data_IF_685301602005
#
_entry.id   IF_685301602005
#
_cell.length_a   1.000
_cell.length_b   1.000
_cell.length_c   1.000
_cell.angle_alpha   90.00
_cell.angle_beta   90.00
_cell.angle_gamma   90.00
#
_symmetry.space_group_name_H-M   'P 1'
#
loop_
_entity.id
_entity.type
_entity.pdbx_description
1 polymer ?
#
# COMPACT_ATOMS: atom_id res chain seq x y z
N UNK A 1 -0.13 -25.90 27.45
CA UNK A 1 -0.21 -26.05 26.13
C UNK A 1 0.70 -25.38 25.28
N UNK A 2 0.59 -25.57 24.14
CA UNK A 2 1.11 -25.10 22.80
C UNK A 2 0.47 -23.67 22.35
N UNK A 3 1.11 -22.70 23.08
CA UNK A 3 0.64 -21.37 21.61
C UNK A 3 0.54 -21.04 20.52
N UNK A 4 -1.04 -21.07 19.65
CA UNK A 4 -0.42 -21.09 18.30
C UNK A 4 -0.75 -18.87 17.76
N UNK A 5 0.19 -18.45 17.16
CA UNK A 5 0.64 -17.80 16.66
C UNK A 5 0.17 -17.56 15.21
N UNK A 6 -0.69 -16.76 14.69
CA UNK A 6 -1.48 -16.80 13.51
C UNK A 6 -1.35 -15.79 12.77
N UNK A 7 -0.95 -15.65 11.79
CA UNK A 7 -0.08 -14.00 10.69
C UNK A 7 -1.33 -14.90 9.14
N UNK A 8 -2.29 -13.77 9.19
CA UNK A 8 -2.87 -13.91 7.93
C UNK A 8 -2.67 -12.76 6.80
N UNK A 9 -2.03 -13.06 5.74
CA UNK A 9 -2.01 -12.42 4.72
C UNK A 9 -0.53 -12.43 4.76
N UNK A 10 -0.40 -13.03 3.09
CA UNK A 10 0.97 -13.38 2.72
C UNK A 10 1.79 -12.17 2.26
N UNK A 11 1.59 -11.11 2.37
CA UNK A 11 2.22 -9.42 1.70
C UNK A 11 3.37 -9.43 2.19
N UNK A 12 3.76 -8.23 2.32
CA UNK A 12 5.24 -7.84 3.08
C UNK A 12 4.95 -7.98 4.56
N UNK A 13 3.94 -6.97 5.16
CA UNK A 13 3.62 -6.77 6.27
C UNK A 13 3.59 -8.56 7.24
N UNK A 14 2.88 -9.44 6.82
CA UNK A 14 2.95 -10.61 7.20
C UNK A 14 4.02 -11.68 7.03
N UNK A 15 4.64 -11.51 5.96
CA UNK A 15 5.85 -12.27 5.82
C UNK A 15 7.02 -12.16 6.69
N UNK A 16 6.80 -10.52 6.40
CA UNK A 16 8.58 -10.33 7.40
C UNK A 16 7.61 -9.73 9.11
N UNK A 17 7.19 -10.37 9.73
CA UNK A 17 6.41 -10.43 10.75
C UNK A 17 6.44 -11.38 11.41
N UNK A 18 5.89 -12.78 10.39
CA UNK A 18 6.41 -13.77 10.86
C UNK A 18 7.32 -14.57 11.28
N UNK A 19 8.59 -13.89 9.98
CA UNK A 19 9.98 -14.30 10.35
C UNK A 19 10.32 -13.67 11.57
N UNK A 20 9.97 -12.56 12.04
CA UNK A 20 10.20 -11.58 12.74
C UNK A 20 10.23 -12.03 14.36
N UNK A 21 9.08 -12.64 13.98
CA UNK A 21 8.53 -13.61 15.50
C UNK A 21 9.28 -14.67 15.85
N UNK A 22 9.65 -15.28 14.69
CA UNK A 22 10.52 -16.55 15.21
C UNK A 22 12.13 -16.07 15.35
N UNK A 23 12.35 -14.72 15.02
CA UNK A 23 14.12 -14.07 15.59
C UNK A 23 13.26 -14.20 17.49
N UNK A 24 12.61 -13.48 17.12
CA UNK A 24 11.76 -12.46 18.61
C UNK A 24 11.47 -13.79 19.55
N UNK A 25 10.58 -14.92 19.10
CA UNK A 25 9.91 -16.22 20.13
C UNK A 25 11.26 -17.14 19.70
N UNK A 26 12.48 -17.70 18.94
CA UNK A 26 13.22 -18.26 19.22
C UNK A 26 13.28 -19.49 20.28
N UNK A 27 13.37 -19.21 21.72
CA UNK A 27 13.72 -19.90 23.09
C UNK A 27 12.58 -20.25 23.11
N UNK A 28 11.27 -19.56 22.96
CA UNK A 28 9.42 -20.80 23.10
C UNK A 28 9.33 -21.86 22.01
N UNK A 29 9.77 -21.16 20.59
CA UNK A 29 9.44 -22.28 19.68
C UNK A 29 10.47 -23.63 19.47
N UNK A 30 11.81 -23.21 20.41
CA UNK A 30 12.79 -24.72 20.71
C UNK A 30 12.39 -25.30 21.59
N UNK A 31 11.46 -24.45 22.85
CA UNK A 31 10.93 -25.91 24.09
C UNK A 31 9.78 -25.97 23.44
N UNK A 32 9.13 -25.87 22.24
CA UNK A 32 8.09 -26.53 21.90
C UNK A 32 6.65 -25.35 22.34
N UNK A 33 6.91 -24.61 22.66
CA UNK A 33 5.71 -23.70 23.59
C UNK A 33 4.91 -22.79 22.65
N UNK A 34 5.36 -22.63 21.40
CA UNK A 34 4.64 -21.84 20.68
C UNK A 34 4.82 -22.28 19.20
N UNK A 35 4.13 -21.57 18.18
CA UNK A 35 3.74 -22.64 16.70
C UNK A 35 3.29 -21.42 15.98
N UNK A 36 4.33 -20.75 14.85
CA UNK A 36 4.05 -19.95 14.12
C UNK A 36 3.36 -20.63 12.93
N UNK A 37 2.13 -19.60 12.21
CA UNK A 37 1.72 -20.41 11.09
C UNK A 37 1.03 -18.86 10.19
N UNK A 38 1.80 -19.24 9.10
CA UNK A 38 1.38 -17.75 8.05
C UNK A 38 0.39 -18.40 7.29
N UNK A 39 -0.75 -17.96 6.89
CA UNK A 39 -2.10 -18.23 6.23
C UNK A 39 -1.72 -17.01 4.54
N UNK A 40 -1.68 -17.70 3.65
CA UNK A 40 -2.06 -17.00 2.43
C UNK A 40 -3.14 -17.34 1.46
N UNK A 41 -3.77 -16.89 0.76
CA UNK A 41 -4.60 -17.22 -0.38
C UNK A 41 -3.60 -17.43 -1.93
N UNK A 42 -2.40 -17.62 -1.51
CA UNK A 42 -1.74 -17.57 -2.74
C UNK A 42 0.14 -18.23 -2.55
N UNK A 43 -0.09 -18.83 -3.50
CA UNK A 43 2.04 -19.41 -3.35
C UNK A 43 2.81 -18.35 -3.73
N UNK A 44 2.48 -17.43 -4.18
CA UNK A 44 3.32 -16.62 -4.33
C UNK A 44 3.43 -15.03 -3.55
N UNK A 45 4.37 -14.54 -3.19
CA UNK A 45 4.82 -13.48 -2.86
C UNK A 45 5.13 -11.86 -3.56
N UNK A 46 3.97 -11.24 -3.60
CA UNK A 46 4.81 -10.16 -5.24
C UNK A 46 4.93 -8.54 -4.49
N UNK A 47 6.51 -8.28 -4.92
CA UNK A 47 6.42 -7.11 -4.79
C UNK A 47 6.00 -6.17 -5.60
N UNK A 48 4.54 -5.67 -4.95
CA UNK A 48 3.28 -4.95 -5.41
C UNK A 48 3.96 -3.47 -5.64
N UNK A 49 4.89 -2.66 -4.86
CA UNK A 49 5.54 -1.66 -5.27
C UNK A 49 6.15 -1.15 -6.13
N UNK A 50 6.46 -2.45 -7.33
CA UNK A 50 7.18 -2.49 -8.42
C UNK A 50 6.19 -2.45 -9.49
N UNK A 51 4.91 -2.39 -9.18
CA UNK A 51 3.79 -2.50 -10.09
C UNK A 51 3.78 -0.96 -11.08
N UNK A 52 4.17 0.00 -10.18
CA UNK A 52 4.69 0.96 -11.12
C UNK A 52 5.46 1.21 -12.11
N UNK A 53 6.82 0.36 -12.20
CA UNK A 53 7.57 0.40 -13.02
C UNK A 53 7.17 -0.72 -14.14
N UNK A 54 6.34 -1.87 -13.80
CA UNK A 54 5.83 -2.39 -14.88
C UNK A 54 4.94 -1.32 -15.99
N UNK A 55 3.92 -0.43 -15.49
CA UNK A 55 3.46 0.79 -16.16
C UNK A 55 4.66 1.32 -16.91
N UNK A 56 5.67 1.38 -16.80
CA UNK A 56 6.45 1.90 -18.13
C UNK A 56 7.87 0.88 -18.82
N UNK A 57 7.47 -0.34 -18.44
CA UNK A 57 8.20 -1.69 -19.45
C UNK A 57 9.24 -2.11 -18.43
N UNK A 58 9.14 -1.66 -17.25
CA UNK A 58 10.64 -2.14 -16.19
C UNK A 58 9.67 -3.69 -15.57
N UNK A 59 10.23 -4.69 -15.70
CA UNK A 59 10.01 -5.53 -14.65
C UNK A 59 9.22 -6.86 -15.30
N UNK A 60 9.64 -7.90 -15.45
CA UNK A 60 8.61 -9.08 -15.79
C UNK A 60 8.11 -9.81 -14.47
N UNK A 61 6.95 -10.37 -14.77
CA UNK A 61 6.44 -10.87 -13.41
C UNK A 61 6.90 -11.98 -12.73
N UNK A 62 7.81 -12.35 -13.21
CA UNK A 62 8.39 -13.32 -12.46
C UNK A 62 9.57 -12.81 -11.71
N UNK A 63 9.99 -11.70 -12.06
CA UNK A 63 11.00 -11.04 -11.60
C UNK A 63 10.56 -10.46 -10.30
N UNK A 64 8.96 -9.87 -9.91
CA UNK A 64 8.16 -9.56 -8.89
C UNK A 64 7.82 -10.43 -7.70
N UNK A 65 8.08 -11.26 -8.35
CA UNK A 65 7.50 -12.59 -7.15
C UNK A 65 8.06 -13.86 -7.01
N UNK A 66 8.21 -14.19 -5.53
CA UNK A 66 9.36 -15.26 -5.13
C UNK A 66 7.77 -16.25 -4.25
N UNK A 67 8.21 -18.06 -4.57
CA UNK A 67 7.26 -18.73 -3.84
C UNK A 67 7.35 -18.67 -2.63
N UNK A 68 6.14 -17.87 -1.77
CA UNK A 68 6.31 -17.30 -0.51
C UNK A 68 7.02 -18.34 0.37
N UNK A 69 6.95 -19.67 0.52
CA UNK A 69 7.66 -20.68 1.27
C UNK A 69 8.73 -20.24 1.60
N UNK A 70 9.45 -19.99 0.16
CA UNK A 70 11.00 -19.83 0.08
C UNK A 70 11.35 -18.35 0.39
N UNK A 71 10.95 -17.47 1.17
CA UNK A 71 10.99 -16.23 1.96
C UNK A 71 10.90 -16.87 3.57
N UNK A 72 10.16 -17.85 3.65
CA UNK A 72 9.92 -17.98 4.71
C UNK A 72 10.78 -19.25 5.95
N UNK A 73 11.20 -18.61 7.43
CA UNK A 73 11.88 -19.45 7.98
C UNK A 73 11.77 -20.80 8.35
N UNK A 74 12.25 -22.00 8.45
CA UNK A 74 11.72 -23.28 8.47
C UNK A 74 11.06 -23.56 9.90
N UNK A 75 10.83 -22.49 10.61
CA UNK A 75 9.75 -23.05 11.72
C UNK A 75 8.62 -22.28 11.70
N UNK A 76 8.28 -22.04 10.52
CA UNK A 76 7.17 -21.74 10.00
C UNK A 76 6.38 -22.31 9.43
N UNK A 77 5.14 -22.59 9.50
CA UNK A 77 4.37 -23.45 9.29
C UNK A 77 3.38 -22.52 8.33
N UNK A 78 3.07 -22.99 6.62
CA UNK A 78 2.86 -22.18 5.44
C UNK A 78 1.32 -22.94 5.40
N UNK A 79 0.40 -22.20 5.31
CA UNK A 79 -0.98 -22.94 5.00
C UNK A 79 -1.22 -22.19 3.99
N UNK A 80 -1.69 -22.38 2.63
CA UNK A 80 -1.97 -22.03 1.51
C UNK A 80 -3.84 -22.57 1.09
N UNK A 81 -4.19 -21.11 1.99
CA UNK A 81 -5.91 -21.21 2.15
C UNK A 81 -5.90 -19.94 1.80
N UNK A 82 -7.36 -19.47 2.21
CA UNK A 82 -8.16 -18.24 1.98
C UNK A 82 -9.02 -18.06 3.42
N UNK A 83 -8.90 -17.29 3.93
CA UNK A 83 -9.13 -16.75 5.40
C UNK A 83 -10.98 -16.27 4.70
N UNK A 84 -11.96 -16.79 4.90
CA UNK A 84 -13.20 -16.63 4.82
C UNK A 84 -14.05 -15.91 6.02
N UNK A 85 -13.31 -16.00 6.85
CA UNK A 85 -14.16 -15.55 8.54
C UNK A 85 -13.23 -15.71 9.25
N UNK A 86 -13.45 -13.84 10.16
CA UNK A 86 -12.82 -13.79 11.39
C UNK A 86 -13.99 -14.11 12.22
N UNK A 87 -13.64 -14.69 13.64
CA UNK A 87 -14.42 -14.97 14.86
C UNK A 87 -13.58 -14.53 15.89
N UNK A 88 -13.81 -13.05 16.14
CA UNK A 88 -12.15 -12.27 16.79
C UNK A 88 -13.12 -12.55 18.74
N UNK A 89 -14.27 -12.96 18.82
CA UNK A 89 -14.60 -13.06 19.74
C UNK A 89 -14.76 -14.31 20.73
N UNK A 90 -14.36 -15.38 19.56
CA UNK A 90 -13.95 -17.07 19.54
C UNK A 90 -12.34 -16.95 19.43
N UNK A 91 -11.77 -16.45 19.11
CA UNK A 91 -10.77 -16.86 18.91
C UNK A 91 -10.20 -17.64 17.58
N UNK A 92 -11.55 -17.44 16.70
CA UNK A 92 -10.84 -18.37 15.44
C UNK A 92 -11.18 -18.15 14.20
N UNK A 93 -10.31 -18.47 13.17
CA UNK A 93 -10.36 -18.34 12.06
C UNK A 93 -11.43 -19.23 11.21
N UNK A 94 -12.15 -19.33 10.16
CA UNK A 94 -12.76 -20.00 9.30
C UNK A 94 -12.44 -20.16 7.79
N UNK A 95 -11.76 -20.97 7.49
CA UNK A 95 -11.22 -20.88 5.67
C UNK A 95 -12.38 -21.55 4.94
N UNK A 96 -11.39 -21.42 3.60
CA UNK A 96 -12.56 -21.40 2.36
C UNK A 96 -12.57 -22.68 2.02
N UNK A 97 -11.65 -24.07 2.90
CA UNK A 97 -11.64 -25.50 2.71
C UNK A 97 -12.54 -25.83 3.61
N UNK A 98 -13.17 -25.08 4.58
CA UNK A 98 -14.51 -25.49 5.50
C UNK A 98 -13.50 -25.30 6.97
N UNK A 99 -11.77 -25.89 7.07
CA UNK A 99 -11.09 -26.19 8.31
C UNK A 99 -11.58 -24.50 9.13
N UNK A 100 -11.29 -25.09 10.43
CA UNK A 100 -11.13 -23.86 11.41
C UNK A 100 -9.99 -23.68 12.21
N UNK A 101 -9.07 -22.72 12.37
CA UNK A 101 -7.87 -22.96 13.09
C UNK A 101 -8.30 -22.07 14.21
N UNK A 102 -7.81 -22.31 15.43
CA UNK A 102 -8.23 -21.37 16.93
C UNK A 102 -6.71 -20.61 17.38
N UNK A 103 -6.28 -19.58 17.48
CA UNK A 103 -4.91 -19.06 17.81
C UNK A 103 -5.59 -18.39 19.27
N UNK A 104 -3.69 -18.16 19.63
CA UNK A 104 -3.73 -17.52 21.07
C UNK A 104 -3.54 -15.95 20.50
N UNK A 105 -2.77 -15.58 19.36
CA UNK A 105 -2.73 -14.38 19.19
C UNK A 105 -2.60 -14.42 17.51
N UNK A 106 -2.99 -13.53 16.96
CA UNK A 106 -3.20 -13.30 15.74
C UNK A 106 -2.36 -11.91 15.07
N UNK A 107 -2.69 -11.76 14.07
CA UNK A 107 -1.98 -10.79 13.16
C UNK A 107 -2.44 -10.62 11.56
N UNK A 108 -3.06 -9.64 11.64
CA UNK A 108 -4.33 -9.59 10.31
C UNK A 108 -3.09 -8.44 9.48
N UNK A 109 -3.02 -9.15 8.52
CA UNK A 109 -1.90 -8.24 7.41
C UNK A 109 -2.24 -8.50 5.89
N UNK A 110 -4.07 -8.71 6.23
CA UNK A 110 -4.57 -8.75 4.54
C UNK A 110 -4.26 -8.21 3.43
N UNK A 111 -4.14 -6.82 4.02
CA UNK A 111 -3.82 -5.89 2.91
C UNK A 111 -5.20 -4.94 2.42
N UNK A 112 -4.96 -4.63 0.85
CA UNK A 112 -6.38 -3.81 0.95
C UNK A 112 -6.25 -3.88 -0.67
N UNK A 113 -7.72 -4.00 -1.57
CA UNK A 113 -7.68 -4.42 -3.39
C UNK A 113 -8.60 -3.25 -3.71
N UNK A 114 -7.97 -2.74 -4.95
CA UNK A 114 -8.02 -1.91 -5.70
C UNK A 114 -9.93 -2.05 -5.92
N UNK A 115 -10.29 -1.50 -6.16
CA UNK A 115 -11.83 -1.26 -6.14
C UNK A 115 -12.47 -0.19 -7.19
N UNK A 116 -12.19 -0.17 -8.79
CA UNK A 116 -12.27 0.59 -9.28
C UNK A 116 -13.86 1.24 -9.93
N UNK A 117 -14.58 -0.07 -9.55
CA UNK A 117 -15.88 -0.65 -9.55
C UNK A 117 -16.51 0.52 -8.98
N UNK A 118 -16.35 1.02 -7.92
CA UNK A 118 -16.86 2.01 -6.82
C UNK A 118 -17.07 3.14 -7.83
N UNK A 119 -16.30 3.72 -8.62
CA UNK A 119 -16.72 4.86 -9.25
C UNK A 119 -17.22 4.38 -10.69
N UNK A 120 -18.29 5.07 -11.36
CA UNK A 120 -18.93 4.84 -12.46
C UNK A 120 -17.82 5.10 -13.37
N UNK A 121 -18.37 4.25 -14.42
CA UNK A 121 -17.35 3.92 -15.83
C UNK A 121 -15.63 4.48 -15.36
N UNK A 122 -14.61 4.29 -14.07
CA UNK A 122 -14.19 3.88 -14.28
C UNK A 122 -13.18 2.84 -14.54
N UNK A 123 -13.66 1.32 -14.09
CA UNK A 123 -13.40 0.56 -14.70
C UNK A 123 -13.52 -0.14 -15.78
N UNK A 124 -14.01 0.40 -16.80
CA UNK A 124 -13.73 1.17 -18.59
C UNK A 124 -13.15 1.20 -18.62
N UNK A 125 -12.64 2.90 -18.00
CA UNK A 125 -11.69 3.56 -19.05
C UNK A 125 -10.83 3.96 -18.49
N UNK A 126 -11.03 3.79 -17.26
CA UNK A 126 -9.49 3.63 -16.18
C UNK A 126 -8.30 3.19 -16.51
N UNK A 127 -7.19 3.31 -16.15
CA UNK A 127 -5.97 2.83 -16.06
C UNK A 127 -5.00 2.99 -14.82
N UNK A 128 -4.75 2.07 -14.22
CA UNK A 128 -3.92 1.89 -12.76
C UNK A 128 -2.73 0.94 -12.76
N UNK A 129 -2.08 1.04 -11.95
CA UNK A 129 -0.63 0.38 -11.49
C UNK A 129 -0.56 -0.36 -10.08
N UNK A 130 -1.75 -0.38 -9.52
CA UNK A 130 -1.93 -1.24 -8.63
C UNK A 130 -2.27 -2.29 -8.40
N UNK A 131 -2.50 -2.78 -9.74
CA UNK A 131 -1.99 -4.27 -10.44
C UNK A 131 -1.27 -4.90 -11.25
N UNK A 132 -0.65 -5.89 -11.51
CA UNK A 132 -0.01 -6.30 -12.49
C UNK A 132 -0.53 -6.23 -13.93
N UNK A 133 -1.72 -6.82 -14.15
CA UNK A 133 -2.28 -6.83 -15.43
C UNK A 133 -2.80 -5.60 -15.83
N UNK A 134 -3.06 -4.47 -14.95
CA UNK A 134 -3.74 -3.24 -15.21
C UNK A 134 -2.86 -2.50 -15.96
N UNK A 135 -1.57 -2.56 -14.75
CA UNK A 135 -0.18 -1.58 -14.99
C UNK A 135 0.38 -1.66 -16.34
N UNK A 136 0.06 -3.00 -16.71
CA UNK A 136 0.87 -3.71 -18.28
C UNK A 136 -0.12 -3.73 -18.88
N UNK A 137 -1.46 -3.14 -19.13
CA UNK A 137 -2.34 -2.41 -19.93
C UNK A 137 -2.15 -0.57 -19.91
N UNK A 138 -1.69 -0.17 -19.06
CA UNK A 138 -1.54 1.01 -19.04
C UNK A 138 0.22 1.40 -19.93
N UNK A 139 1.00 0.37 -19.82
CA UNK A 139 2.58 0.28 -20.79
C UNK A 139 1.53 0.24 -22.07
N UNK A 140 1.14 -1.00 -22.25
CA UNK A 140 0.57 -1.05 -24.01
C UNK A 140 0.02 0.71 -24.43
N UNK A 141 -1.04 1.31 -23.48
CA UNK A 141 -1.10 2.25 -23.80
C UNK A 141 -0.28 3.31 -24.14
N UNK A 142 0.53 3.97 -23.15
CA UNK A 142 2.05 4.60 -23.13
C UNK A 142 3.06 4.48 -24.19
N UNK A 143 3.32 3.15 -24.20
CA UNK A 143 4.07 2.99 -25.12
C UNK A 143 3.44 3.24 -26.91
N UNK A 144 2.42 3.45 -26.95
CA UNK A 144 1.81 3.71 -28.35
C UNK A 144 1.26 4.95 -28.59
N UNK A 145 1.17 5.99 -27.48
CA UNK A 145 0.19 6.97 -27.69
C UNK A 145 1.23 8.02 -28.27
N UNK A 146 1.18 8.65 -29.72
CA UNK A 146 1.69 10.22 -29.74
C UNK A 146 1.53 11.38 -30.00
N UNK A 147 0.31 11.37 -29.92
CA UNK A 147 -0.08 12.53 -29.48
C UNK A 147 -1.35 12.69 -28.68
N UNK A 148 -2.13 13.74 -27.73
CA UNK A 148 -3.15 13.56 -27.14
C UNK A 148 -2.85 13.97 -25.63
N UNK A 149 -3.62 13.35 -24.50
CA UNK A 149 -3.83 14.37 -23.21
C UNK A 149 -4.39 13.30 -22.36
N UNK A 150 -2.69 13.24 -21.33
CA UNK A 150 -3.09 12.32 -20.31
C UNK A 150 -3.64 12.63 -19.04
N UNK A 151 -4.71 11.75 -18.18
CA UNK A 151 -5.25 13.13 -17.47
C UNK A 151 -5.35 12.00 -16.01
N UNK A 152 -4.49 12.18 -14.79
CA UNK A 152 -3.56 11.66 -13.96
C UNK A 152 -4.17 11.97 -12.75
N UNK A 153 -5.70 11.03 -12.37
CA UNK A 153 -6.66 11.51 -11.25
C UNK A 153 -5.81 10.69 -9.78
N UNK A 154 -6.08 11.48 -8.78
CA UNK A 154 -5.79 10.71 -7.38
C UNK A 154 -7.27 10.63 -6.55
N UNK A 155 -7.57 9.23 -6.24
CA UNK A 155 -8.91 9.41 -5.29
C UNK A 155 -8.38 9.69 -3.80
N UNK A 156 -8.96 10.24 -3.03
CA UNK A 156 -8.83 10.45 -1.74
C UNK A 156 -9.63 10.90 -1.17
N UNK A 157 -9.92 10.39 0.36
CA UNK A 157 -11.04 10.62 1.26
C UNK A 157 -11.23 12.04 1.53
N UNK A 158 -12.93 12.19 1.21
CA UNK A 158 -13.39 13.37 1.42
C UNK A 158 -13.29 14.09 3.18
N UNK A 159 -13.18 12.75 3.99
CA UNK A 159 -12.76 13.58 5.41
C UNK A 159 -11.61 13.28 5.94
N UNK A 160 -11.05 14.27 6.67
CA UNK A 160 -9.60 14.36 7.63
C UNK A 160 -9.53 13.26 8.73
N UNK A 161 -8.55 12.73 9.02
CA UNK A 161 -8.12 11.86 9.49
C UNK A 161 -8.06 10.69 9.10
N UNK A 162 -8.30 9.96 8.23
CA UNK A 162 -8.52 9.13 7.82
C UNK A 162 -7.67 8.34 7.14
N UNK A 163 -7.95 6.70 6.84
CA UNK A 163 -6.60 6.14 6.22
C UNK A 163 -7.06 6.40 5.02
N UNK A 164 -6.03 6.90 4.12
CA UNK A 164 -5.90 6.77 2.74
C UNK A 164 -4.82 6.25 1.79
N UNK A 165 -5.08 6.37 0.51
CA UNK A 165 -3.79 5.79 -0.31
C UNK A 165 -2.92 6.48 -0.30
N UNK A 166 -1.59 6.17 -1.05
CA UNK A 166 -0.40 6.41 -1.35
C UNK A 166 -0.28 7.45 -1.54
N UNK A 167 -0.64 8.93 -1.93
CA UNK A 167 -0.47 10.02 -2.29
C UNK A 167 1.30 10.63 -2.95
N UNK A 168 1.80 9.63 -2.79
CA UNK A 168 3.62 9.89 -3.11
C UNK A 168 3.24 9.01 -4.63
N UNK A 169 3.00 7.62 -4.77
CA UNK A 169 3.09 7.16 -6.23
C UNK A 169 2.24 7.34 -7.44
N UNK A 170 1.23 8.30 -7.51
CA UNK A 170 0.74 8.89 -8.32
C UNK A 170 1.60 9.99 -8.97
N UNK A 171 2.27 10.68 -7.67
CA UNK A 171 3.23 11.71 -8.16
C UNK A 171 4.67 11.02 -8.76
N UNK A 172 5.05 9.60 -8.11
CA UNK A 172 6.24 9.28 -8.51
C UNK A 172 5.58 8.76 -10.24
N UNK A 173 4.86 8.10 -10.52
CA UNK A 173 4.59 8.13 -11.84
C UNK A 173 3.87 9.05 -12.72
N UNK A 174 3.43 10.02 -12.42
CA UNK A 174 3.39 11.13 -13.28
C UNK A 174 5.01 11.77 -14.01
N UNK A 175 6.03 11.80 -12.96
CA UNK A 175 7.27 12.29 -13.29
C UNK A 175 7.82 11.30 -13.78
N UNK A 176 7.84 9.71 -13.73
CA UNK A 176 8.18 8.60 -14.69
C UNK A 176 7.62 8.61 -15.92
N UNK A 177 6.19 9.15 -16.18
CA UNK A 177 5.51 9.12 -17.30
C UNK A 177 6.32 10.30 -18.16
N UNK A 178 6.22 11.53 -17.75
CA UNK A 178 6.91 12.72 -18.57
C UNK A 178 8.38 12.36 -19.09
N UNK A 179 9.65 11.76 -17.95
CA UNK A 179 11.04 10.88 -18.57
C UNK A 179 10.57 9.78 -19.35
N UNK A 180 9.65 9.39 -19.55
CA UNK A 180 9.36 7.85 -20.54
C UNK A 180 8.44 8.73 -21.54
N UNK A 181 8.08 9.70 -22.12
CA UNK A 181 7.48 10.18 -23.17
C UNK A 181 8.64 10.92 -23.70
N UNK A 182 9.67 11.55 -22.92
CA UNK A 182 10.55 12.71 -23.72
C UNK A 182 11.62 11.36 -24.65
N UNK A 183 11.80 10.60 -23.71
CA UNK A 183 12.91 9.13 -24.11
C UNK A 183 12.25 9.14 -25.21
N UNK A 184 10.92 8.53 -25.32
CA UNK A 184 10.48 8.29 -26.76
C UNK A 184 10.39 9.65 -27.88
N UNK A 185 11.07 10.57 -27.32
CA UNK A 185 10.57 11.76 -28.19
C UNK A 185 9.36 12.52 -28.91
N UNK A 186 7.93 11.93 -27.88
CA UNK A 186 6.77 11.99 -27.99
C UNK A 186 5.93 13.45 -26.74
N UNK A 187 6.90 13.68 -26.32
CA UNK A 187 6.81 14.73 -25.28
C UNK A 187 6.08 15.34 -25.22
N UNK A 188 6.25 16.26 -26.00
CA UNK A 188 5.71 17.92 -26.55
C UNK A 188 4.25 17.55 -27.27
N UNK A 189 4.19 16.44 -27.90
CA UNK A 189 2.43 16.25 -28.63
C UNK A 189 2.00 15.43 -27.48
N UNK A 190 2.03 15.68 -26.07
CA UNK A 190 1.01 14.91 -24.90
C UNK A 190 0.80 16.11 -23.68
N UNK A 191 -0.14 16.20 -23.66
CA UNK A 191 -0.59 17.01 -22.40
C UNK A 191 -0.41 16.15 -21.40
N UNK A 192 -0.37 16.38 -20.39
CA UNK A 192 -0.10 15.38 -18.95
C UNK A 192 -0.57 16.51 -18.07
N UNK A 193 -2.06 16.12 -17.80
CA UNK A 193 -2.38 17.18 -16.62
C UNK A 193 -2.80 16.35 -15.09
N UNK A 194 -2.25 16.64 -13.95
CA UNK A 194 -2.17 15.89 -13.12
C UNK A 194 -3.18 16.65 -11.67
N UNK A 195 -4.22 15.68 -11.24
CA UNK A 195 -4.95 16.27 -10.46
C UNK A 195 -5.44 15.62 -9.24
N UNK A 196 -5.85 16.66 -8.19
CA UNK A 196 -6.40 15.98 -6.84
C UNK A 196 -7.30 16.61 -5.86
N UNK A 197 -8.01 15.79 -5.09
CA UNK A 197 -9.11 16.71 -4.69
C UNK A 197 -8.48 17.99 -3.83
N UNK A 198 -9.19 18.98 -3.41
CA UNK A 198 -9.11 19.92 -2.63
C UNK A 198 -8.12 19.89 -1.04
N UNK A 199 -9.39 18.41 -0.71
CA UNK A 199 -9.23 18.11 0.52
C UNK A 199 -7.94 17.37 0.90
N UNK A 200 -7.13 16.99 -0.30
CA UNK A 200 -5.44 16.74 0.05
C UNK A 200 -5.12 17.87 1.18
N UNK A 201 -5.24 18.71 1.37
CA UNK A 201 -4.78 19.91 2.59
C UNK A 201 -5.13 19.56 3.59
N UNK A 202 -6.06 18.52 4.23
CA UNK A 202 -6.27 17.52 5.24
C UNK A 202 -5.87 16.31 5.68
N UNK A 203 -5.17 16.09 4.69
CA UNK A 203 -4.57 14.99 4.94
C UNK A 203 -2.80 14.96 4.96
N UNK A 204 -2.11 15.12 5.86
CA UNK A 204 -0.75 15.63 6.49
C UNK A 204 0.17 14.67 5.66
N UNK A 205 -0.10 13.79 4.73
CA UNK A 205 0.71 12.97 4.05
C UNK A 205 0.49 13.06 2.57
N UNK A 206 -0.33 14.42 2.04
CA UNK A 206 -0.59 14.21 0.47
C UNK A 206 0.61 15.47 -0.11
N UNK A 207 1.65 15.70 0.47
CA UNK A 207 2.07 16.75 1.57
C UNK A 207 3.15 17.99 0.80
N UNK A 208 3.84 17.50 -0.42
CA UNK A 208 4.58 18.09 -1.68
C UNK A 208 4.01 19.16 -2.20
N UNK A 209 2.47 19.61 -1.52
CA UNK A 209 1.54 20.50 -2.32
C UNK A 209 1.33 21.87 -0.83
N UNK A 210 1.50 21.49 0.40
CA UNK A 210 0.73 21.94 1.71
C UNK A 210 1.60 23.02 2.39
N UNK A 211 3.43 22.87 2.76
CA UNK A 211 3.78 23.54 3.56
C UNK A 211 4.39 24.69 3.06
N UNK A 212 5.14 25.84 3.35
CA UNK A 212 5.79 27.03 3.32
C UNK A 212 7.24 26.53 2.32
N UNK A 213 6.77 25.12 2.21
CA UNK A 213 8.01 24.56 1.32
C UNK A 213 7.10 23.52 0.02
N UNK A 214 5.87 23.87 0.45
CA UNK A 214 4.73 22.93 -0.47
C UNK A 214 4.65 23.47 -2.21
N UNK A 215 5.56 24.28 -2.42
CA UNK A 215 5.47 24.66 -3.78
C UNK A 215 6.79 24.05 -4.46
N UNK A 216 7.24 22.86 -4.08
CA UNK A 216 8.30 22.15 -4.41
C UNK A 216 7.68 21.36 -5.81
N UNK A 217 6.21 20.58 -5.45
CA UNK A 217 5.68 19.88 -6.48
C UNK A 217 4.74 20.64 -7.83
N UNK A 218 4.49 21.83 -7.56
CA UNK A 218 4.06 22.61 -8.00
C UNK A 218 5.45 23.42 -9.18
N UNK A 219 6.88 23.48 -8.77
CA UNK A 219 7.50 24.49 -9.41
C UNK A 219 8.10 23.05 -10.44
N UNK A 220 8.19 22.08 -9.33
CA UNK A 220 8.83 20.15 -10.41
C UNK A 220 7.64 20.27 -11.48
N UNK A 221 6.26 20.37 -11.14
CA UNK A 221 5.51 20.10 -12.63
C UNK A 221 5.61 21.44 -13.34
N UNK A 222 5.92 22.77 -13.22
CA UNK A 222 5.77 23.55 -13.91
C UNK A 222 7.16 23.47 -14.87
N UNK A 223 7.97 23.42 -14.37
CA UNK A 223 9.64 23.47 -14.89
C UNK A 223 9.68 22.33 -15.81
N UNK A 224 8.80 21.44 -15.57
CA UNK A 224 8.08 20.15 -16.43
C UNK A 224 7.74 20.37 -17.72
N UNK A 225 6.77 21.37 -17.62
CA UNK A 225 5.37 21.45 -18.63
C UNK A 225 4.42 20.15 -18.02
N UNK A 226 3.99 20.24 -17.29
CA UNK A 226 3.12 19.53 -16.23
C UNK A 226 2.26 20.27 -15.82
N UNK A 227 0.62 20.14 -16.49
CA UNK A 227 -0.02 20.83 -15.81
C UNK A 227 -1.00 19.90 -14.38
N UNK A 228 -1.08 21.28 -13.15
CA UNK A 228 -1.86 20.61 -12.35
C UNK A 228 -3.10 21.35 -11.64
N UNK A 229 -3.95 20.58 -11.06
CA UNK A 229 -5.66 21.10 -11.06
C UNK A 229 -5.70 20.77 -9.72
N UNK A 230 -6.06 21.57 -8.75
CA UNK A 230 -6.72 21.55 -7.49
C UNK A 230 -8.44 21.35 -7.61
N UNK A 231 -8.62 20.71 -6.89
CA UNK A 231 -9.88 20.29 -6.47
C UNK A 231 -11.07 19.34 -7.54
N UNK A 232 -10.41 18.46 -8.15
CA UNK A 232 -11.00 17.86 -9.20
C UNK A 232 -11.28 16.39 -8.32
N UNK A 233 -12.44 16.01 -7.68
CA UNK A 233 -12.55 14.87 -7.50
C UNK A 233 -13.62 14.50 -8.06
N UNK A 234 -12.85 13.09 -8.15
CA UNK A 234 -13.69 12.35 -9.56
C UNK A 234 -15.00 11.97 -9.06
N UNK A 235 -16.12 11.85 -9.70
CA UNK A 235 -17.60 11.08 -9.24
C UNK A 235 -17.85 10.42 -10.54
N UNK A 236 -17.29 10.38 -11.54
CA UNK A 236 -17.44 9.37 -12.42
C UNK A 236 -16.45 9.27 -13.63
N UNK A 237 -16.73 8.36 -14.82
CA UNK A 237 -16.66 8.59 -15.99
C UNK A 237 -17.27 8.45 -17.12
N UNK A 238 -17.53 9.21 -18.03
CA UNK A 238 -17.79 8.72 -19.28
C UNK A 238 -17.00 7.88 -20.46
N UNK A 239 -17.01 6.47 -20.76
CA UNK A 239 -16.17 6.19 -21.20
C UNK A 239 -16.47 6.04 -22.79
N UNK A 240 -17.49 6.02 -22.96
CA UNK A 240 -17.66 6.86 -24.79
C UNK A 240 -16.97 8.00 -25.39
N UNK A 241 -17.40 9.18 -24.15
CA UNK A 241 -16.62 10.91 -24.51
C UNK A 241 -15.40 10.71 -23.99
N UNK A 242 -14.95 9.89 -23.26
CA UNK A 242 -13.47 9.69 -22.47
C UNK A 242 -13.67 11.21 -21.83
N UNK A 243 -14.32 11.18 -20.77
CA UNK A 243 -14.59 12.44 -20.03
C UNK A 243 -14.71 11.32 -18.58
N UNK A 244 -13.73 12.52 -17.81
CA UNK A 244 -13.88 12.47 -16.52
C UNK A 244 -14.76 13.61 -15.88
N UNK A 245 -15.28 13.40 -14.83
CA UNK A 245 -16.28 14.46 -14.18
C UNK A 245 -16.23 14.58 -12.64
N UNK A 246 -15.94 15.61 -12.36
CA UNK A 246 -15.66 15.69 -11.18
C UNK A 246 -17.40 15.94 -10.00
N UNK A 247 -17.00 16.17 -8.87
CA UNK A 247 -18.37 16.13 -7.84
C UNK A 247 -18.73 17.25 -8.42
N UNK A 248 -18.29 18.35 -8.59
CA UNK A 248 -18.81 19.50 -8.79
C UNK A 248 -19.61 19.65 -10.21
N UNK A 249 -19.49 18.45 -10.94
CA UNK A 249 -19.99 18.51 -12.56
C UNK A 249 -18.76 19.18 -13.73
N UNK A 250 -17.38 19.41 -13.08
CA UNK A 250 -16.09 20.00 -14.46
C UNK A 250 -16.10 18.72 -14.81
N UNK A 251 -15.98 18.96 -16.45
CA UNK A 251 -15.76 17.88 -17.21
C UNK A 251 -14.14 18.07 -17.79
N UNK A 252 -13.69 17.04 -18.03
CA UNK A 252 -12.20 17.11 -18.30
C UNK A 252 -11.86 15.73 -19.33
N UNK A 253 -11.76 16.08 -20.77
CA UNK A 253 -11.29 15.30 -21.73
C UNK A 253 -9.68 14.25 -21.35
N UNK A 254 -10.03 13.00 -22.26
CA UNK A 254 -8.85 11.93 -22.22
C UNK A 254 -8.33 11.30 -22.69
N UNK A 255 -7.43 11.30 -23.49
CA UNK A 255 -7.28 9.62 -24.31
C UNK A 255 -6.74 8.37 -23.35
N UNK A 256 -6.11 9.03 -22.51
CA UNK A 256 -5.87 7.84 -21.07
C UNK A 256 -5.80 9.02 -20.25
N UNK A 257 -6.78 8.11 -19.43
CA UNK A 257 -7.21 8.59 -17.81
C UNK A 257 -6.59 7.36 -16.91
N UNK A 258 -5.11 7.93 -16.24
CA UNK A 258 -4.65 7.10 -15.37
C UNK A 258 -5.04 7.62 -13.64
N UNK A 259 -6.09 6.44 -13.41
CA UNK A 259 -6.41 7.11 -12.13
C UNK A 259 -5.96 5.93 -10.69
N UNK A 260 -5.69 6.85 -9.79
CA UNK A 260 -5.31 6.26 -8.32
C UNK A 260 -7.08 5.72 -8.07
N UNK A 261 -6.97 4.30 -8.04
CA UNK A 261 -8.62 3.45 -7.42
C UNK A 261 -9.12 3.78 -6.18
N UNK A 262 -9.99 3.76 -5.90
CA UNK A 262 -10.61 3.50 -4.65
C UNK A 262 -9.64 2.33 -4.27
N UNK A 263 -9.92 2.52 -2.62
CA UNK A 263 -9.17 0.90 -2.40
C UNK A 263 -10.08 0.40 -1.24
N UNK A 264 -10.74 -0.81 -0.64
CA UNK A 264 -10.96 -1.46 0.05
C UNK A 264 -10.20 -2.72 1.29
N UNK A 265 -11.07 -3.44 2.04
CA UNK A 265 -10.37 -3.91 2.69
C UNK A 265 -10.97 -5.20 1.90
N UNK A 266 -10.31 -6.84 2.41
CA UNK A 266 -10.77 -8.23 1.68
C UNK A 266 -12.01 -8.46 2.47
N UNK A 267 -13.21 -8.84 1.80
CA UNK A 267 -14.06 -9.46 2.41
C UNK A 267 -14.35 -10.08 3.29
N UNK A 268 -13.74 -10.78 3.96
CA UNK A 268 -13.79 -11.46 5.25
C UNK A 268 -13.45 -10.52 6.29
N UNK A 269 -12.54 -9.09 6.19
CA UNK A 269 -12.48 -7.75 6.83
C UNK A 269 -13.58 -7.40 7.19
N UNK A 270 -14.26 -6.85 5.82
CA UNK A 270 -16.00 -6.02 5.39
C UNK A 270 -16.63 -6.88 6.51
N UNK A 271 -16.96 -8.43 6.46
CA UNK A 271 -17.97 -9.13 7.00
C UNK A 271 -17.32 -9.72 8.48
N UNK A 272 -16.38 -9.06 9.04
CA UNK A 272 -15.83 -9.60 10.19
C UNK A 272 -17.09 -8.99 11.53
N UNK A 273 -17.45 -8.41 11.38
CA UNK A 273 -18.86 -7.31 11.92
C UNK A 273 -17.69 -6.52 12.92
N UNK A 274 -16.90 -6.32 12.69
CA UNK A 274 -15.99 -5.41 13.71
C UNK A 274 -15.50 -3.74 12.49
N UNK A 275 -15.18 -4.31 11.62
CA UNK A 275 -14.77 -3.00 10.55
C UNK A 275 -15.89 -2.12 10.56
N UNK A 276 -14.91 -1.11 10.81
CA UNK A 276 -16.17 0.53 10.73
C UNK A 276 -15.83 0.89 9.72
N UNK A 277 -16.16 0.99 8.64
CA UNK A 277 -15.73 2.24 7.53
C UNK A 277 -16.43 3.27 7.56
N UNK A 278 -15.68 4.53 7.72
CA UNK A 278 -15.96 5.98 6.55
C UNK A 278 -16.60 5.10 5.36
N UNK A 279 -17.54 5.15 4.61
CA UNK A 279 -17.64 5.23 3.35
C UNK A 279 -17.20 3.17 2.79
N UNK A 280 -17.54 2.60 3.74
CA UNK A 280 -17.45 1.32 3.84
C UNK A 280 -16.17 0.60 3.15
N UNK A 281 -15.34 1.48 3.29
CA UNK A 281 -13.88 0.24 2.87
C UNK A 281 -13.47 -0.56 4.17
N UNK A 282 -13.98 -0.65 5.10
CA UNK A 282 -13.91 -1.62 6.16
C UNK A 282 -12.72 -2.06 7.13
N UNK A 283 -12.00 -0.74 7.28
CA UNK A 283 -10.49 -0.89 7.72
C UNK A 283 -10.90 -1.41 8.98
N UNK A 284 -10.34 -2.32 9.83
CA UNK A 284 -10.19 -2.64 11.32
C UNK A 284 -9.63 -1.85 12.27
N UNK A 285 -10.54 -1.26 13.10
CA UNK A 285 -10.29 -0.51 14.17
C UNK A 285 -9.08 -0.82 15.07
N UNK A 286 -8.56 0.17 15.07
CA UNK A 286 -6.85 -0.35 15.11
C UNK A 286 -6.03 0.60 16.38
N UNK A 287 -5.95 0.51 17.54
CA UNK A 287 -5.37 1.54 18.92
C UNK A 287 -3.50 1.43 17.96
N UNK A 288 -3.53 3.04 17.94
CA UNK A 288 -2.51 3.73 17.12
C UNK A 288 -1.37 3.59 17.58
N UNK A 289 -1.20 3.00 19.25
CA UNK A 289 0.22 2.72 19.09
C UNK A 289 0.49 1.63 19.35
N UNK A 290 -0.33 0.56 20.29
CA UNK A 290 0.09 -1.23 20.15
C UNK A 290 0.02 -1.55 19.28
N UNK A 291 -1.17 -1.13 18.28
CA UNK A 291 -1.59 -2.14 16.84
C UNK A 291 -2.62 -3.28 17.33
N UNK A 292 -2.89 -3.21 18.34
CA UNK A 292 -4.25 -4.44 18.77
C UNK A 292 -5.26 -3.92 17.87
N UNK A 293 -6.64 -4.76 17.86
CA UNK A 293 -7.74 -4.65 17.29
C UNK A 293 -8.22 -4.26 18.49
N UNK A 294 -9.11 -2.83 18.32
CA UNK A 294 -9.71 -2.13 19.32
C UNK A 294 -10.97 -3.61 20.05
N UNK A 295 -10.43 -3.43 21.31
CA UNK A 295 -11.77 -4.41 21.89
C UNK A 295 -10.90 -5.77 22.03
N UNK A 296 -9.92 -6.22 21.60
CA UNK A 296 -9.05 -7.79 21.43
C UNK A 296 -7.78 -7.41 21.43
N UNK A 297 -7.29 -7.98 23.29
CA UNK A 297 -5.68 -7.77 22.90
C UNK A 297 -4.84 -8.81 22.61
N UNK A 298 -5.21 -9.92 22.63
CA UNK A 298 -5.04 -11.07 21.40
C UNK A 298 -4.67 -10.81 19.85
N UNK A 299 -5.19 -9.92 19.36
CA UNK A 299 -5.31 -9.56 17.85
C UNK A 299 -4.65 -8.41 17.58
N UNK A 300 -3.81 -8.12 16.55
CA UNK A 300 -3.23 -7.27 15.86
C UNK A 300 -3.12 -6.79 14.47
N UNK A 301 -3.40 -5.97 14.23
CA UNK A 301 -3.82 -5.49 12.29
C UNK A 301 -2.36 -4.48 12.51
N UNK A 302 -1.98 -5.04 11.17
CA UNK A 302 -0.88 -4.28 10.69
C UNK A 302 -1.10 -3.66 8.59
N UNK A 303 -0.26 -3.51 8.67
CA UNK A 303 -0.32 -2.68 7.12
C UNK A 303 -1.58 -1.89 6.35
N UNK A 304 -2.16 -2.03 4.97
CA UNK A 304 -3.08 -1.47 4.88
C UNK A 304 -4.66 -1.88 5.51
N UNK A 305 -4.68 -2.89 6.78
CA UNK A 305 -5.58 -3.38 7.00
C UNK A 305 -6.30 -2.90 7.88
N UNK A 306 -4.89 -1.91 8.47
CA UNK A 306 -5.74 -0.55 9.89
C UNK A 306 -6.18 0.20 9.11
N UNK A 307 -7.45 1.10 10.49
CA UNK A 307 -7.63 1.97 10.23
C UNK A 307 -7.17 3.18 11.18
N UNK A 308 -5.95 3.29 10.21
CA UNK A 308 -5.00 4.88 10.95
C UNK A 308 -4.84 5.72 9.89
N UNK A 309 -4.83 7.02 10.35
CA UNK A 309 -4.75 7.92 9.52
C UNK A 309 -3.25 8.33 9.12
N UNK A 310 -3.14 7.16 8.37
CA UNK A 310 -1.57 6.72 7.45
C UNK A 310 -1.96 6.40 6.42
N UNK A 311 -1.04 6.78 5.44
CA UNK A 311 -0.48 6.30 4.13
C UNK A 311 -0.55 4.83 3.77
N UNK A 312 -1.81 4.10 3.19
CA UNK A 312 -1.18 2.67 2.80
C UNK A 312 -0.70 2.45 2.05
N UNK A 313 0.49 2.45 2.29
CA UNK A 313 1.90 1.91 1.74
C UNK A 313 2.50 1.10 2.46
N UNK A 314 3.82 -0.11 1.67
CA UNK A 314 4.30 -1.24 2.44
C UNK A 314 5.29 -0.49 3.03
N UNK A 315 5.63 0.82 3.05
CA UNK A 315 6.50 1.49 4.46
C UNK A 315 6.20 1.08 5.33
N UNK A 316 4.59 1.45 5.91
CA UNK A 316 4.61 1.71 7.07
C UNK A 316 4.87 0.04 8.26
N UNK A 317 4.56 -1.24 7.62
CA UNK A 317 4.92 -2.37 7.76
C UNK A 317 6.67 -2.46 8.35
N UNK A 318 7.17 -1.95 8.12
CA UNK A 318 8.97 -1.93 8.46
C UNK A 318 8.84 -1.29 9.99
N UNK A 319 8.15 -0.46 10.30
CA UNK A 319 8.02 0.04 11.60
C UNK A 319 6.80 -0.48 12.56
N UNK A 320 5.75 -0.81 12.01
CA UNK A 320 4.85 -1.78 12.49
C UNK A 320 5.04 -3.25 12.94
N UNK A 321 5.89 -4.06 12.03
CA UNK A 321 6.28 -5.37 12.51
C UNK A 321 7.05 -5.55 13.60
N UNK A 322 8.36 -4.87 14.18
CA UNK A 322 8.87 -5.20 15.37
C UNK A 322 7.91 -4.67 16.57
N UNK A 323 7.09 -3.89 16.35
CA UNK A 323 6.03 -3.10 17.36
C UNK A 323 5.44 -4.29 17.78
N UNK A 324 4.81 -5.25 17.03
CA UNK A 324 3.58 -6.39 17.02
C UNK A 324 4.47 -7.23 17.48
N UNK A 325 5.87 -7.63 16.65
CA UNK A 325 6.80 -8.78 17.47
C UNK A 325 7.14 -8.66 19.16
N UNK A 326 7.32 -7.42 19.48
CA UNK A 326 7.68 -7.36 20.94
C UNK A 326 6.45 -7.17 21.57
N UNK A 327 5.32 -6.62 21.16
CA UNK A 327 3.96 -6.66 22.01
C UNK A 327 3.72 -8.38 22.22
N UNK A 328 3.75 -9.06 21.04
CA UNK A 328 3.13 -10.54 21.43
C UNK A 328 3.98 -11.27 21.85
N UNK A 329 5.29 -10.48 22.56
CA UNK A 329 6.26 -11.55 23.16
C UNK A 329 6.17 -10.96 24.85
N UNK A 330 5.88 -9.59 24.98
CA UNK A 330 5.50 -9.13 25.78
C UNK A 330 4.13 -9.58 26.65
N UNK A 331 2.98 -9.68 26.26
CA UNK A 331 1.97 -10.46 26.62
C UNK A 331 1.97 -12.01 26.93
N UNK A 332 3.00 -12.69 26.06
CA UNK A 332 3.28 -13.88 26.62
C UNK A 332 4.18 -13.92 27.86
N UNK A 333 4.80 -12.94 27.84
CA UNK A 333 6.59 -13.36 29.18
C UNK A 333 5.75 -12.56 30.29
N UNK A 334 5.23 -11.31 30.24
CA UNK A 334 4.92 -10.31 31.33
C UNK A 334 3.48 -10.01 31.15
N UNK A 335 2.50 -10.28 30.74
CA UNK A 335 1.15 -9.60 30.41
C UNK A 335 0.97 -8.68 29.92
N UNK A 336 1.57 -8.22 29.53
CA UNK A 336 1.17 -6.41 29.00
C UNK A 336 2.48 -6.04 27.56
N UNK A 337 1.53 -5.27 26.42
CA UNK A 337 2.77 -4.57 25.62
C UNK A 337 3.19 -3.84 26.48
N UNK A 338 4.30 -3.99 25.30
CA UNK A 338 5.87 -3.17 25.84
C UNK A 338 6.26 -2.37 24.68
N UNK A 339 6.08 -1.91 23.56
CA UNK A 339 6.29 -0.94 22.13
C UNK A 339 4.93 -0.41 21.89
N UNK A 340 5.84 0.80 21.16
CA UNK A 340 4.32 1.84 20.66
C UNK A 340 4.59 2.08 19.45
N UNK A 341 3.71 2.64 18.59
CA UNK A 341 3.88 2.92 17.24
C UNK A 341 3.58 3.91 16.92
N UNK A 342 4.80 4.77 16.47
CA UNK A 342 4.58 5.94 16.66
C UNK A 342 4.00 6.82 15.24
N UNK A 343 3.53 6.03 14.03
CA UNK A 343 3.00 6.45 13.02
C UNK A 343 3.87 6.44 11.78
N UNK A 344 5.12 6.07 12.01
CA UNK A 344 6.23 6.40 11.05
C UNK A 344 6.07 5.40 9.64
N UNK A 345 6.44 6.34 9.25
CA UNK A 345 6.24 5.85 7.25
C UNK A 345 6.97 6.30 6.74
N UNK A 346 8.09 5.44 5.75
CA UNK A 346 9.26 6.30 5.24
C UNK A 346 9.33 5.15 3.77
N UNK A 347 9.98 5.80 2.71
CA UNK A 347 9.95 5.83 1.64
C UNK A 347 11.10 6.42 0.73
N UNK A 348 11.38 5.79 -0.48
CA UNK A 348 12.26 6.71 -1.56
C UNK A 348 11.40 7.00 -2.37
N UNK A 349 10.84 8.02 -2.65
CA UNK A 349 10.00 8.93 -3.61
C UNK A 349 10.93 8.46 -5.27
N UNK A 350 10.25 8.31 -5.84
CA UNK A 350 10.65 8.18 -7.72
C UNK A 350 10.49 9.66 -8.26
N UNK A 351 11.88 10.63 -8.56
CA UNK A 351 11.44 11.77 -8.80
C UNK A 351 12.28 11.87 -10.37
N UNK A 352 11.15 10.85 -11.23
CA UNK A 352 11.08 10.28 -12.58
C UNK A 352 12.48 9.42 -12.80
N UNK A 353 12.98 8.48 -13.48
CA UNK A 353 12.90 7.28 -14.05
C UNK A 353 15.04 7.19 -12.93
N UNK A 354 15.61 8.04 -12.81
CA UNK A 354 16.89 7.91 -12.51
C UNK A 354 17.50 8.86 -10.79
N UNK A 355 16.53 9.49 -10.94
CA UNK A 355 16.27 9.93 -9.49
C UNK A 355 15.13 9.57 -8.01
N UNK A 356 16.04 9.59 -6.51
CA UNK A 356 15.22 9.28 -5.79
C UNK A 356 15.09 10.40 -4.90
N UNK A 357 14.08 10.50 -3.91
CA UNK A 357 13.91 11.26 -2.55
C UNK A 357 13.33 10.84 -1.67
N UNK A 358 14.21 10.01 -0.40
CA UNK A 358 14.35 9.78 0.39
C UNK A 358 13.38 10.83 1.66
N UNK A 359 12.41 9.79 2.59
CA UNK A 359 10.68 10.79 3.27
C UNK A 359 10.81 10.04 4.00
N UNK A 360 10.25 10.52 5.22
CA UNK A 360 9.79 9.70 6.13
C UNK A 360 8.61 10.90 6.57
N UNK A 361 7.77 10.12 8.16
CA UNK A 361 6.50 11.07 8.57
C UNK A 361 6.69 10.12 9.83
N UNK A 362 5.66 10.98 10.48
CA UNK A 362 5.25 9.93 12.04
C UNK A 362 3.42 10.90 12.19
N UNK A 363 3.39 10.49 13.13
CA UNK A 363 2.17 10.69 13.73
C UNK A 363 2.29 12.55 14.22
N UNK A 364 3.40 12.90 14.57
CA UNK A 364 3.76 14.85 14.59
C UNK A 364 4.36 14.94 13.49
N UNK A 365 5.27 14.31 13.15
CA UNK A 365 6.49 15.10 12.07
C UNK A 365 5.53 15.03 10.68
N UNK A 366 5.51 15.73 10.03
CA UNK A 366 4.93 15.79 8.36
C UNK A 366 6.36 15.81 8.00
N UNK A 367 5.99 15.24 6.92
CA UNK A 367 6.74 14.79 5.76
C UNK A 367 8.12 16.15 5.38
N UNK A 368 9.28 16.36 5.68
CA UNK A 368 10.33 16.86 5.17
C UNK A 368 10.47 16.71 3.65
N UNK A 369 10.38 17.31 2.65
CA UNK A 369 11.30 16.81 1.55
C UNK A 369 12.80 17.10 1.54
N UNK A 370 13.50 16.03 1.18
CA UNK A 370 14.99 16.03 0.96
C UNK A 370 15.38 16.26 -0.55
N UNK A 371 16.41 16.84 -0.79
CA UNK A 371 16.51 16.81 -2.70
C UNK A 371 16.72 15.77 -3.06
N UNK A 372 16.30 15.60 -3.94
CA UNK A 372 16.22 14.30 -5.26
C UNK A 372 17.40 13.87 -5.43
N UNK A 373 18.18 13.19 -5.55
CA UNK A 373 19.30 12.87 -6.12
C UNK A 373 19.32 11.35 -6.71
N UNK A 374 20.64 11.27 -7.66
CA UNK A 374 21.15 10.05 -8.31
C UNK A 374 21.31 8.86 -7.45
N UNK A 375 21.92 9.25 -5.78
CA UNK A 375 21.93 8.44 -5.26
C UNK A 375 20.81 7.83 -4.89
N UNK A 376 19.94 8.93 -4.11
CA UNK A 376 18.41 8.48 -3.96
C UNK A 376 17.63 7.45 -4.75
N UNK A 377 17.70 7.44 -6.30
CA UNK A 377 17.68 7.04 -7.66
C UNK A 377 18.27 5.57 -7.02
N UNK A 378 19.32 5.36 -6.84
CA UNK A 378 20.21 3.88 -7.14
C UNK A 378 20.06 3.31 -5.89
N UNK A 379 19.24 3.68 -4.42
CA UNK A 379 18.77 3.07 -3.36
C UNK A 379 17.52 2.64 -3.57
N UNK A 380 17.07 3.28 -4.78
CA UNK A 380 15.63 2.86 -4.85
C UNK A 380 15.91 1.78 -5.58
N UNK A 381 16.59 1.63 -6.67
CA UNK A 381 16.78 0.29 -7.70
C UNK A 381 17.30 -0.98 -6.80
N UNK A 382 17.91 -0.66 -5.87
CA UNK A 382 18.63 -1.50 -5.22
C UNK A 382 17.76 -2.34 -4.24
N UNK A 383 16.76 -1.21 -3.57
CA UNK A 383 15.55 -1.43 -2.74
C UNK A 383 14.71 -2.52 -3.68
N UNK A 384 14.22 -1.77 -4.58
CA UNK A 384 13.14 -2.95 -5.71
C UNK A 384 14.29 -4.14 -6.28
N UNK A 385 15.20 -4.34 -6.79
CA UNK A 385 15.92 -5.10 -6.73
C UNK A 385 16.68 -6.71 -6.27
N UNK A 386 16.50 -5.98 -5.01
CA UNK A 386 17.71 -7.40 -3.80
C UNK A 386 17.06 -6.86 -2.82
N UNK A 387 17.39 -5.72 -2.05
CA UNK A 387 17.05 -5.40 -0.46
C UNK A 387 15.24 -5.82 0.08
N UNK A 388 14.40 -5.60 -0.55
CA UNK A 388 13.37 -5.98 -0.40
C UNK A 388 13.22 -7.35 0.21
N UNK A 389 13.71 -8.44 -0.50
CA UNK A 389 13.43 -9.63 -0.22
C UNK A 389 14.23 -10.37 1.05
N UNK A 390 15.26 -9.56 1.35
CA UNK A 390 15.94 -9.51 2.61
C UNK A 390 14.77 -9.07 3.77
N UNK A 391 14.28 -8.07 3.41
CA UNK A 391 13.46 -7.43 4.74
C UNK A 391 12.07 -8.61 4.77
N UNK A 392 11.32 -8.53 3.33
CA UNK A 392 10.76 -9.59 3.63
C UNK A 392 10.62 -11.16 4.46
N UNK A 393 12.40 -11.77 4.87
CA UNK A 393 12.64 -12.33 4.89
C UNK A 393 13.65 -12.25 6.39
N UNK A 394 13.34 -11.13 7.29
CA UNK A 394 13.25 -10.76 8.23
C UNK A 394 14.84 -10.58 9.06
N UNK A 395 15.36 -10.15 7.47
CA UNK A 395 17.25 -10.19 7.86
C UNK A 395 17.75 -8.50 8.08
N UNK A 396 16.86 -7.85 7.58
CA UNK A 396 17.36 -6.53 7.91
C UNK A 396 16.13 -5.24 8.41
#
# INVERSE_FOLDING_TARGET
>A
MIKNIIVVGGGIGGTMTANNLVGKLYPEISRGEVRIILISNSPWHYYKPAFMYVAFGAFYKEELRRHQASLLRPEIDFVLDQVDGFEFANSKLRMRSGDTYEYDYLVVSTGCIPSPERIEGLQEAGDHFYQHAPARQLFEKISTIEKGRIFIGVTFPTTPNVPHQCGIAPMETTLMLDEFLRQRGVRDQIEIVYTYPTIAQLVRNCLFLQRPTGEVLPSVFEARGIKHKRGFTLARVDPERKVAISEEGEEENFDILMQTPPIRAVDAVLESGVSQAPNNEGWLPTDRYSLQLEGFENVFVMGDTVDLPISKAGGSCHNQSPVICNNIAGLMRWGKTVAEYDGKVQAIAQMGMEAGMPLWYDYDVDVIPTPATKIGGLMRKSFNRGVYWSVARGLV
#
